data_IF_639536389958
#
_entry.id   IF_639536389958
#
_cell.length_a   1.000
_cell.length_b   1.000
_cell.length_c   1.000
_cell.angle_alpha   90.00
_cell.angle_beta   90.00
_cell.angle_gamma   90.00
#
_symmetry.space_group_name_H-M   'P 1'
#
loop_
_entity.id
_entity.type
_entity.pdbx_description
1 polymer ?
#
# COMPACT_ATOMS: atom_id res chain seq x y z
N UNK A 1 -16.85 -9.79 7.86
CA UNK A 1 -16.61 -10.92 6.06
C UNK A 1 -16.70 -9.56 5.16
N UNK A 2 -18.23 -9.13 5.18
CA UNK A 2 -18.47 -7.94 3.94
C UNK A 2 -17.77 -7.28 3.80
N UNK A 3 -16.46 -6.63 4.35
CA UNK A 3 -15.71 -5.32 4.13
C UNK A 3 -14.35 -5.45 3.87
N UNK A 4 -14.13 -7.03 4.09
CA UNK A 4 -12.65 -7.50 3.08
C UNK A 4 -13.15 -7.69 1.71
N UNK A 5 -14.53 -8.59 1.34
CA UNK A 5 -15.10 -8.53 -0.20
C UNK A 5 -14.63 -7.46 -0.95
N UNK A 6 -15.09 -6.20 -0.24
CA UNK A 6 -15.74 -4.87 -0.51
C UNK A 6 -13.80 -4.34 -0.64
N UNK A 7 -12.98 -4.87 -0.53
CA UNK A 7 -11.65 -4.27 -0.26
C UNK A 7 -10.90 -4.95 -1.52
N UNK A 8 -11.28 -5.95 -1.94
CA UNK A 8 -10.91 -7.22 -3.00
C UNK A 8 -11.94 -6.62 -4.02
N UNK A 9 -12.91 -6.39 -4.24
CA UNK A 9 -13.16 -6.34 -5.39
C UNK A 9 -12.50 -4.74 -6.01
N UNK A 10 -12.62 -3.87 -4.98
CA UNK A 10 -11.40 -2.25 -5.11
C UNK A 10 -10.18 -2.77 -6.08
N UNK A 11 -9.68 -3.86 -5.16
CA UNK A 11 -8.32 -4.16 -5.69
C UNK A 11 -8.53 -4.89 -7.36
N UNK A 12 -9.65 -5.28 -7.40
CA UNK A 12 -10.21 -6.00 -8.78
C UNK A 12 -10.42 -5.36 -10.42
N UNK A 13 -10.71 -3.91 -9.69
CA UNK A 13 -11.60 -2.97 -10.24
C UNK A 13 -9.97 -2.23 -10.43
N UNK A 14 -9.09 -1.97 -9.86
CA UNK A 14 -8.00 -1.13 -9.75
C UNK A 14 -7.03 -1.91 -10.88
N UNK A 15 -7.07 -3.06 -10.72
CA UNK A 15 -6.24 -4.31 -11.73
C UNK A 15 -6.84 -3.98 -13.30
N UNK A 16 -8.40 -4.43 -13.40
CA UNK A 16 -8.69 -4.08 -14.69
C UNK A 16 -8.42 -2.46 -15.41
N UNK A 17 -8.48 -1.60 -14.53
CA UNK A 17 -7.75 -0.26 -14.81
C UNK A 17 -6.43 -0.13 -15.11
N UNK A 18 -5.67 -0.35 -14.45
CA UNK A 18 -4.22 -1.26 -14.95
C UNK A 18 -3.97 -1.75 -16.43
N UNK A 19 -5.10 -2.57 -16.97
CA UNK A 19 -5.18 -3.66 -18.38
C UNK A 19 -5.48 -2.44 -19.38
N UNK A 20 -6.60 -1.65 -18.95
CA UNK A 20 -7.41 -1.27 -20.01
C UNK A 20 -6.68 0.53 -20.73
N UNK A 21 -6.29 1.10 -19.41
CA UNK A 21 -5.35 2.13 -19.22
C UNK A 21 -3.95 2.21 -20.24
N UNK A 22 -3.25 2.65 -20.64
CA UNK A 22 -2.24 2.75 -21.68
C UNK A 22 -1.17 3.55 -20.61
N UNK A 23 0.00 3.04 -20.52
CA UNK A 23 0.74 3.85 -19.74
C UNK A 23 0.55 3.89 -18.29
N UNK A 24 -0.37 3.41 -17.40
CA UNK A 24 -0.01 3.83 -15.82
C UNK A 24 0.77 2.44 -15.60
N UNK A 25 1.67 3.06 -14.55
CA UNK A 25 2.62 2.54 -14.08
C UNK A 25 2.65 2.76 -12.97
N UNK A 26 1.92 3.54 -11.98
CA UNK A 26 1.87 3.47 -10.95
C UNK A 26 0.57 4.39 -10.28
N UNK A 27 -0.13 3.56 -8.77
CA UNK A 27 -1.31 3.68 -8.39
C UNK A 27 -0.61 4.47 -7.06
N UNK A 28 -0.73 5.90 -6.93
CA UNK A 28 -0.98 6.48 -5.99
C UNK A 28 -2.73 6.79 -4.93
N UNK A 29 -2.09 6.87 -3.78
CA UNK A 29 -3.32 6.60 -3.09
C UNK A 29 -3.02 7.40 -1.44
N UNK A 30 -3.94 7.42 -0.98
CA UNK A 30 -4.07 7.30 0.54
C UNK A 30 -4.96 6.67 1.54
N UNK A 31 -3.87 6.08 2.90
CA UNK A 31 -4.60 5.85 3.81
C UNK A 31 -5.01 6.86 4.95
N UNK A 32 -5.94 6.64 5.07
CA UNK A 32 -6.86 7.11 6.11
C UNK A 32 -6.61 6.76 7.58
N UNK A 33 -6.34 7.70 8.39
CA UNK A 33 -7.22 6.94 10.13
C UNK A 33 -7.98 8.31 10.55
N UNK A 34 -8.70 7.81 11.71
CA UNK A 34 -9.59 8.85 11.55
C UNK A 34 -8.94 9.26 13.56
N UNK A 35 -9.33 10.41 13.91
CA UNK A 35 -8.54 11.08 15.16
C UNK A 35 -9.50 9.81 16.21
N UNK A 36 -9.82 9.77 16.13
CA UNK A 36 -10.85 8.20 17.28
C UNK A 36 -9.85 6.82 17.49
N UNK A 37 -8.84 6.91 16.20
CA UNK A 37 -7.47 6.16 16.69
C UNK A 37 -7.06 6.31 17.79
N UNK A 38 -6.33 5.23 18.33
CA UNK A 38 -5.17 5.70 19.89
C UNK A 38 -3.99 5.97 18.93
N UNK A 39 -3.73 6.86 19.81
CA UNK A 39 -2.78 7.94 19.02
C UNK A 39 -1.55 7.31 18.74
N UNK A 40 -0.79 6.44 19.84
CA UNK A 40 0.37 5.71 20.50
C UNK A 40 0.16 4.60 19.35
N UNK A 41 -0.87 3.93 18.58
CA UNK A 41 -1.01 2.85 17.75
C UNK A 41 -0.75 3.45 16.41
N UNK A 42 -1.19 4.61 16.39
CA UNK A 42 -0.97 5.12 15.29
C UNK A 42 0.88 5.38 14.60
N UNK A 43 0.92 6.37 16.19
CA UNK A 43 2.14 6.88 15.94
C UNK A 43 3.61 5.46 15.59
N UNK A 44 3.32 4.45 16.27
CA UNK A 44 3.68 3.27 15.91
C UNK A 44 3.72 2.76 14.77
N UNK A 45 2.52 2.71 14.38
CA UNK A 45 2.21 2.22 13.00
C UNK A 45 3.00 3.00 11.66
N UNK A 46 2.87 4.57 11.96
CA UNK A 46 3.77 5.31 10.86
C UNK A 46 5.02 5.26 10.55
N UNK A 47 5.86 4.77 12.01
CA UNK A 47 6.69 4.54 12.39
C UNK A 47 7.38 3.22 11.48
N UNK A 48 6.68 2.44 11.64
CA UNK A 48 7.17 1.16 11.18
C UNK A 48 6.24 0.94 9.28
N UNK A 49 5.71 1.76 9.02
CA UNK A 49 5.85 2.05 7.33
C UNK A 49 6.71 2.90 6.96
N UNK A 50 7.08 4.33 7.73
CA UNK A 50 8.37 5.02 7.32
C UNK A 50 9.74 4.06 7.31
N UNK A 51 9.85 3.17 8.56
CA UNK A 51 11.01 2.19 8.91
C UNK A 51 11.33 1.45 7.19
N UNK A 52 10.31 0.92 7.21
CA UNK A 52 9.98 -0.48 5.73
C UNK A 52 9.60 0.07 4.75
N UNK A 53 9.01 1.33 4.22
CA UNK A 53 8.85 1.82 3.20
C UNK A 53 8.87 3.62 2.66
N UNK A 54 10.55 3.56 3.10
CA UNK A 54 10.55 5.08 2.97
C UNK A 54 10.60 5.74 1.51
N UNK A 55 10.34 7.11 1.24
CA UNK A 55 10.64 7.62 0.09
C UNK A 55 12.26 8.28 0.20
N UNK A 56 12.82 7.26 -0.39
CA UNK A 56 14.07 7.68 -0.31
C UNK A 56 14.68 8.75 -1.43
N UNK A 57 13.80 9.12 -2.64
CA UNK A 57 14.11 10.11 -3.75
C UNK A 57 13.09 11.22 -3.30
N UNK A 58 12.60 11.47 -2.23
CA UNK A 58 11.78 12.81 -2.12
C UNK A 58 10.95 13.21 -2.89
N UNK A 59 10.29 11.80 -3.18
CA UNK A 59 9.07 12.69 -4.47
C UNK A 59 7.91 13.92 -3.93
N UNK A 60 7.29 12.84 -2.72
CA UNK A 60 6.21 13.83 -2.31
C UNK A 60 6.46 14.40 -1.58
N UNK A 61 6.10 15.52 -0.52
CA UNK A 61 6.03 16.05 0.87
C UNK A 61 5.01 16.68 1.26
N UNK A 62 4.18 16.23 2.61
CA UNK A 62 3.26 17.01 2.95
C UNK A 62 3.24 18.53 3.11
N UNK A 63 2.14 19.50 2.61
CA UNK A 63 2.91 20.94 2.58
C UNK A 63 2.78 21.43 4.46
N UNK A 64 1.85 20.78 5.21
CA UNK A 64 1.61 20.75 7.05
C UNK A 64 1.98 19.56 6.97
N UNK A 65 3.02 18.50 7.53
CA UNK A 65 3.33 17.64 7.99
C UNK A 65 2.79 16.98 9.35
N UNK A 66 2.18 16.16 9.52
CA UNK A 66 2.01 15.98 10.74
C UNK A 66 2.99 15.69 11.16
N UNK A 67 3.34 15.73 13.35
CA UNK A 67 3.92 15.45 13.86
C UNK A 67 3.70 14.26 14.66
N UNK A 68 4.77 13.20 15.13
CA UNK A 68 4.44 12.08 15.78
C UNK A 68 4.02 12.85 17.27
N UNK A 69 2.88 12.44 18.17
CA UNK A 69 2.75 12.33 19.59
C UNK A 69 3.39 11.99 20.66
N UNK A 70 4.12 11.18 20.43
CA UNK A 70 5.10 10.12 20.94
C UNK A 70 6.40 10.41 20.36
N UNK A 71 7.47 9.77 21.61
CA UNK A 71 8.54 9.85 21.35
C UNK A 71 9.20 8.53 20.94
N UNK A 72 9.77 9.21 19.05
CA UNK A 72 9.93 8.62 18.09
C UNK A 72 11.33 7.25 18.90
N UNK A 73 12.02 7.42 19.58
CA UNK A 73 13.09 6.63 20.11
C UNK A 73 12.37 5.48 20.87
N UNK A 74 10.88 5.21 21.43
CA UNK A 74 10.61 4.38 22.08
C UNK A 74 10.20 3.52 20.73
N UNK A 75 10.02 3.62 19.94
CA UNK A 75 9.26 2.98 18.56
C UNK A 75 10.64 1.82 17.74
N UNK A 76 11.97 3.16 17.83
CA UNK A 76 13.00 2.97 17.03
C UNK A 76 13.85 1.16 18.37
N UNK A 77 13.65 1.64 19.54
CA UNK A 77 14.11 0.61 20.71
C UNK A 77 13.19 -0.99 20.26
N UNK A 78 11.76 -0.47 19.67
CA UNK A 78 10.81 -1.34 19.77
C UNK A 78 11.48 -2.60 18.36
N UNK A 79 11.70 -1.34 16.77
CA UNK A 79 11.85 -1.99 16.12
C UNK A 79 13.23 -2.25 15.46
N UNK A 80 14.17 -3.67 16.40
CA UNK A 80 15.62 -3.20 16.02
C UNK A 80 16.00 -4.07 14.64
N UNK A 81 15.36 -4.82 14.48
CA UNK A 81 15.33 -5.51 13.24
C UNK A 81 15.19 -5.20 11.97
N UNK A 82 16.25 -5.76 10.89
CA UNK A 82 16.09 -5.13 9.82
C UNK A 82 14.98 -6.11 8.41
N UNK A 83 14.17 -7.30 9.77
CA UNK A 83 13.28 -7.64 9.05
C UNK A 83 11.95 -7.81 8.92
N UNK A 84 11.06 -7.48 8.24
CA UNK A 84 10.02 -6.38 7.75
C UNK A 84 9.28 -7.63 8.76
N UNK A 85 9.13 -9.08 8.30
CA UNK A 85 8.46 -10.11 8.98
C UNK A 85 8.12 -9.93 10.68
N UNK A 86 9.53 -9.84 11.32
CA UNK A 86 9.66 -10.05 12.92
C UNK A 86 9.13 -8.50 12.96
N UNK A 87 9.24 -7.69 12.27
CA UNK A 87 8.99 -5.83 13.17
C UNK A 87 7.72 -6.00 12.63
N UNK A 88 6.80 -6.55 11.68
CA UNK A 88 5.57 -6.42 11.62
C UNK A 88 4.88 -7.41 12.59
N UNK A 89 5.38 -8.64 13.00
CA UNK A 89 4.99 -9.30 14.19
C UNK A 89 5.07 -8.22 15.57
N UNK A 90 5.94 -7.66 15.55
CA UNK A 90 6.40 -7.17 16.65
C UNK A 90 5.00 -6.00 16.90
N UNK A 91 4.70 -5.32 15.74
CA UNK A 91 4.16 -4.14 15.29
C UNK A 91 2.40 -4.90 15.69
N UNK A 92 2.07 -5.43 15.16
CA UNK A 92 0.89 -6.26 15.15
C UNK A 92 0.39 -6.75 16.59
N UNK A 93 1.34 -7.30 17.22
CA UNK A 93 0.91 -7.79 19.05
C UNK A 93 1.07 -6.71 19.50
N UNK A 94 1.75 -5.31 19.63
CA UNK A 94 2.18 -4.16 20.51
C UNK A 94 0.33 -3.14 19.93
N UNK A 95 -0.10 -3.45 18.70
CA UNK A 95 -1.29 -2.59 18.44
C UNK A 95 -2.41 -3.18 19.50
N UNK A 96 -2.13 -5.00 19.57
CA UNK A 96 -3.88 -5.58 19.36
C UNK A 96 -3.26 -5.67 21.33
N UNK A 97 -2.16 -5.61 21.81
CA UNK A 97 -1.97 -5.24 23.31
C UNK A 97 -2.81 -3.97 23.28
N UNK A 98 -3.33 -3.35 22.59
CA UNK A 98 -3.61 -2.03 22.93
C UNK A 98 -4.96 -1.43 22.54
N UNK A 99 -5.81 -2.71 22.79
CA UNK A 99 -7.15 -2.82 22.16
C UNK A 99 -7.54 -2.64 21.03
N UNK A 100 -6.24 -2.13 19.74
CA UNK A 100 -7.03 -1.98 18.40
C UNK A 100 -5.79 -2.47 17.27
N UNK A 101 -6.63 -2.38 16.30
CA UNK A 101 -5.82 -3.05 14.93
C UNK A 101 -4.94 -2.58 14.14
N UNK A 102 -4.04 -3.17 13.56
CA UNK A 102 -3.54 -2.37 12.38
C UNK A 102 -4.98 -2.67 11.00
N UNK A 103 -4.96 -0.94 10.92
CA UNK A 103 -5.89 -0.70 9.43
C UNK A 103 -6.08 -1.70 8.27
N UNK A 104 -7.54 -2.39 7.91
CA UNK A 104 -7.35 -3.36 7.41
C UNK A 104 -6.33 -2.85 5.72
N UNK A 105 -6.21 -1.56 5.38
CA UNK A 105 -6.64 -0.92 4.48
C UNK A 105 -4.89 -0.86 4.36
N UNK A 106 -4.16 -0.36 5.32
CA UNK A 106 -3.01 -0.16 5.48
C UNK A 106 -2.01 -1.66 5.21
N UNK A 107 -2.94 -2.71 6.23
CA UNK A 107 -2.42 -4.02 5.80
C UNK A 107 -2.51 -4.86 4.27
N UNK A 108 -3.64 -4.31 3.54
CA UNK A 108 -3.76 -4.71 1.63
C UNK A 108 -2.71 -4.06 1.18
N UNK A 109 -2.29 -2.14 2.08
CA UNK A 109 -1.38 -2.16 0.73
C UNK A 109 0.50 -2.35 1.40
N UNK A 110 0.35 -3.03 2.51
CA UNK A 110 1.68 -3.60 2.85
C UNK A 110 2.26 -4.98 2.41
N UNK A 111 1.10 -5.56 1.98
CA UNK A 111 0.84 -6.98 1.23
C UNK A 111 0.96 -6.75 -0.21
N UNK A 112 0.76 -5.55 -1.20
CA UNK A 112 0.81 -5.66 -2.21
C UNK A 112 1.97 -5.44 -3.14
N UNK A 113 2.89 -4.55 -2.49
CA UNK A 113 4.20 -4.82 -2.98
C UNK A 113 5.60 -4.45 -1.46
N UNK A 114 6.55 -4.98 -2.19
CA UNK A 114 7.29 -4.42 -0.80
C UNK A 114 8.31 -3.54 -0.84
N UNK A 115 8.16 -2.64 -2.29
CA UNK A 115 8.94 -1.46 -2.91
C UNK A 115 7.62 -0.23 -2.74
N UNK A 116 6.54 -0.30 -2.42
CA UNK A 116 5.55 0.60 -1.70
C UNK A 116 6.68 1.92 -1.32
N UNK A 117 5.94 3.40 -1.96
CA UNK A 117 6.65 4.00 -0.80
C UNK A 117 5.66 5.20 -0.04
N UNK A 118 6.28 5.17 0.86
CA UNK A 118 5.09 6.09 2.00
C UNK A 118 5.61 7.68 1.78
N UNK A 119 4.72 8.36 2.00
CA UNK A 119 4.95 9.80 2.00
C UNK A 119 4.22 10.37 3.26
N UNK A 120 4.95 11.83 3.66
CA UNK A 120 4.30 12.42 5.02
C UNK A 120 2.78 12.03 5.27
N UNK A 121 2.36 12.25 6.46
CA UNK A 121 0.91 12.11 7.24
C UNK A 121 0.77 13.63 6.79
N UNK A 122 -0.36 14.33 6.65
CA UNK A 122 -1.17 15.37 6.73
C UNK A 122 -2.75 15.54 7.64
N UNK A 123 -3.28 16.36 7.63
CA UNK A 123 -4.45 16.30 8.60
C UNK A 123 -5.39 17.52 7.51
N UNK A 124 -6.36 16.26 7.15
CA UNK A 124 -7.52 16.50 6.13
C UNK A 124 -8.65 17.59 6.65
N UNK A 125 -8.64 18.57 7.15
CA UNK A 125 -9.52 19.84 7.82
C UNK A 125 -11.01 19.61 6.99
N UNK A 126 -10.64 19.88 6.06
CA UNK A 126 -12.16 19.86 5.41
C UNK A 126 -12.87 18.41 5.18
N UNK A 127 -12.00 17.35 5.60
CA UNK A 127 -12.31 15.97 5.65
C UNK A 127 -12.76 15.77 7.18
N UNK A 128 -13.32 16.15 8.15
CA UNK A 128 -13.05 15.79 9.79
C UNK A 128 -12.27 15.74 10.24
N UNK A 129 -10.92 16.53 9.90
CA UNK A 129 -9.74 16.63 10.59
C UNK A 129 -9.00 14.79 10.46
N UNK A 130 -9.18 14.11 9.31
CA UNK A 130 -8.84 13.00 9.11
C UNK A 130 -7.10 12.86 8.89
N UNK A 131 -6.31 12.23 9.27
CA UNK A 131 -4.75 12.27 9.30
C UNK A 131 -4.54 10.77 8.00
N UNK A 132 -4.48 11.98 6.86
CA UNK A 132 -4.15 11.17 5.61
C UNK A 132 -2.53 10.67 5.29
N UNK A 133 -2.13 9.57 5.08
CA UNK A 133 -0.72 9.13 4.66
C UNK A 133 -0.74 8.67 3.32
N UNK A 134 0.37 9.64 2.11
CA UNK A 134 0.11 8.93 1.06
C UNK A 134 0.62 7.89 0.62
N UNK A 135 0.86 7.22 -0.14
CA UNK A 135 1.47 6.06 -0.79
C UNK A 135 1.83 6.06 -1.72
N UNK A 136 2.77 5.14 -2.68
CA UNK A 136 2.60 5.54 -4.18
C UNK A 136 2.98 3.63 -4.43
N UNK A 137 2.53 2.98 -5.00
CA UNK A 137 3.06 1.74 -5.64
C UNK A 137 3.37 1.38 -7.10
N UNK A 138 4.24 0.77 -7.04
CA UNK A 138 4.85 0.61 -8.72
C UNK A 138 4.37 -0.81 -9.17
N UNK A 139 3.52 -0.64 -10.38
CA UNK A 139 2.14 -1.45 -10.75
C UNK A 139 3.73 -3.09 -11.41
N UNK A 140 4.58 -2.81 -11.84
CA UNK A 140 5.47 -3.69 -12.31
C UNK A 140 6.23 -4.59 -11.02
N UNK A 141 6.03 -3.87 -10.05
CA UNK A 141 6.99 -4.20 -8.43
C UNK A 141 5.41 -4.67 -7.19
N UNK A 142 4.64 -4.92 -8.14
CA UNK A 142 3.40 -5.89 -7.18
C UNK A 142 3.93 -7.09 -7.55
N UNK A 143 3.24 -7.62 -6.05
CA UNK A 143 3.74 -9.26 -5.88
C UNK A 143 2.91 -10.29 -6.79
N UNK A 144 3.71 -11.38 -7.37
CA UNK A 144 3.56 -11.61 -8.38
C UNK A 144 2.07 -12.85 -8.48
N UNK A 145 1.68 -13.05 -6.75
CA UNK A 145 0.55 -13.78 -6.27
C UNK A 145 -0.07 -12.55 -6.60
N UNK A 146 -0.57 -11.27 -5.90
CA UNK A 146 -1.31 -10.64 -6.09
C UNK A 146 -1.37 -9.69 -7.44
N UNK A 147 -0.41 -9.92 -8.52
CA UNK A 147 -0.31 -9.18 -9.98
C UNK A 147 -1.36 -10.40 -10.44
N UNK A 148 -1.10 -11.50 -10.13
CA UNK A 148 -1.92 -12.64 -11.19
C UNK A 148 -3.46 -12.51 -10.53
N UNK A 149 -3.62 -12.70 -9.23
CA UNK A 149 -4.78 -12.44 -8.69
C UNK A 149 -6.19 -11.29 -9.24
N UNK A 150 -5.19 -10.08 -9.05
CA UNK A 150 -6.19 -8.83 -9.50
C UNK A 150 -5.74 -7.91 -10.43
N UNK A 151 -4.85 -8.24 -11.05
CA UNK A 151 -4.68 -8.55 -12.95
C UNK A 151 -4.38 -9.05 -13.68
N UNK A 152 -4.11 -10.32 -13.84
CA UNK A 152 -3.75 -10.71 -15.12
C UNK A 152 -4.93 -11.91 -14.86
N UNK A 153 -5.37 -12.42 -13.65
CA UNK A 153 -6.87 -12.86 -14.01
C UNK A 153 -7.92 -12.03 -15.01
N UNK A 154 -8.26 -11.08 -14.65
CA UNK A 154 -8.67 -9.77 -15.46
C UNK A 154 -8.59 -9.78 -17.27
N UNK A 155 -7.13 -9.92 -17.20
CA UNK A 155 -6.09 -9.88 -18.70
C UNK A 155 -6.66 -11.36 -19.50
N UNK A 156 -6.44 -12.70 -18.65
CA UNK A 156 -6.97 -13.60 -19.57
C UNK A 156 -8.18 -13.44 -19.68
N UNK A 157 -9.28 -13.36 -18.92
CA UNK A 157 -10.55 -13.08 -19.44
C UNK A 157 -11.26 -12.05 -20.45
N UNK A 158 -10.53 -11.40 -20.86
CA UNK A 158 -10.61 -10.01 -21.12
C UNK A 158 -9.39 -9.46 -22.46
N UNK A 159 -9.17 -10.72 -23.03
CA UNK A 159 -7.84 -10.58 -24.15
C UNK A 159 -8.33 -9.80 -25.34
N UNK A 160 -9.45 -9.35 -25.32
CA UNK A 160 -9.72 -8.15 -26.43
C UNK A 160 -9.34 -6.54 -26.28
N UNK A 161 -9.56 -6.43 -24.52
CA UNK A 161 -9.14 -5.50 -23.85
C UNK A 161 -7.91 -5.25 -24.10
N UNK A 162 -6.84 -6.39 -23.46
CA UNK A 162 -5.44 -6.32 -23.91
C UNK A 162 -4.55 -6.61 -25.21
N UNK A 163 -5.83 -6.90 -26.35
CA UNK A 163 -5.51 -6.64 -27.88
C UNK A 163 -5.62 -5.26 -28.02
N UNK A 164 -6.80 -4.88 -27.59
CA UNK A 164 -6.53 -2.99 -27.59
C UNK A 164 -5.72 -1.84 -27.12
N UNK A 165 -4.87 -2.57 -25.89
CA UNK A 165 -4.12 -1.81 -24.76
C UNK A 165 -3.03 -2.36 -25.75
N UNK A 166 -2.26 -3.12 -26.16
CA UNK A 166 -1.16 -3.51 -27.20
C UNK A 166 -0.98 -2.40 -28.06
N UNK A 167 -2.08 -2.74 -28.89
CA UNK A 167 -2.24 -1.43 -30.54
C UNK A 167 -1.98 -0.11 -29.71
N UNK A 168 -2.43 0.51 -28.56
CA UNK A 168 -2.10 1.70 -28.42
C UNK A 168 -0.62 1.69 -27.34
N UNK A 169 0.46 1.04 -27.57
CA UNK A 169 1.64 0.91 -27.05
C UNK A 169 2.09 0.42 -25.91
N UNK A 170 0.94 -0.08 -25.03
CA UNK A 170 1.42 -0.49 -23.89
C UNK A 170 1.79 -2.07 -23.76
N UNK A 171 3.08 -1.73 -22.97
CA UNK A 171 3.82 -3.06 -22.93
C UNK A 171 3.04 -3.97 -21.77
N UNK A 172 2.35 -5.25 -21.90
CA UNK A 172 2.24 -6.41 -20.77
C UNK A 172 3.43 -7.00 -20.35
N UNK A 173 3.54 -7.36 -19.45
CA UNK A 173 4.69 -7.73 -18.39
C UNK A 173 3.88 -9.06 -18.15
N UNK A 174 3.74 -10.45 -18.65
CA UNK A 174 3.19 -11.60 -17.95
C UNK A 174 3.95 -12.20 -17.23
N UNK A 175 3.96 -13.22 -15.96
CA UNK A 175 4.50 -13.56 -15.15
C UNK A 175 3.74 -15.26 -15.64
N UNK A 176 5.21 -16.42 -15.37
CA UNK A 176 4.98 -17.77 -15.96
C UNK A 176 4.58 -18.47 -14.22
N UNK A 177 3.96 -19.49 -13.89
CA UNK A 177 3.78 -20.48 -12.75
C UNK A 177 4.97 -20.72 -12.33
N UNK A 178 6.01 -19.99 -12.98
CA UNK A 178 7.76 -20.37 -11.85
C UNK A 178 7.90 -18.38 -11.43
N UNK A 179 7.21 -18.00 -11.52
CA UNK A 179 7.63 -16.47 -11.37
C UNK A 179 8.80 -15.82 -12.62
N UNK A 180 9.14 -16.41 -13.47
CA UNK A 180 9.27 -15.99 -14.85
C UNK A 180 8.59 -14.81 -15.24
N UNK A 181 9.40 -13.46 -15.65
CA UNK A 181 8.74 -12.40 -16.87
C UNK A 181 8.68 -13.29 -17.64
N UNK A 182 7.30 -12.95 -18.73
CA UNK A 182 7.81 -13.14 -20.25
C UNK A 182 7.47 -12.07 -21.08
N UNK A 183 8.36 -11.66 -21.67
CA UNK A 183 8.57 -10.42 -22.23
C UNK A 183 7.63 -10.68 -23.69
#
# INVERSE_FOLDING_TARGET
AKALFALDNLWDGLGALTVVIPDVRYLFGKVTMYPSYLTKARDMILYFLNKHFPDNDNLIRPYAPMCSEHDINQFKELFVEDDFKQDYRILNKAVRDRGVNIPPLVNAYMGLSPTMKLFGTAINEGFGNVEETGILIAIDEILPQKRMRHIDTFASEHPELVKLAKSAGKKFYTVDSQDNVLA
#
